data_IF_931324883565
#
_entry.id   IF_931324883565
#
_cell.length_a   1.000
_cell.length_b   1.000
_cell.length_c   1.000
_cell.angle_alpha   90.00
_cell.angle_beta   90.00
_cell.angle_gamma   90.00
#
_symmetry.space_group_name_H-M   'P 1'
#
loop_
_entity.id
_entity.type
_entity.pdbx_description
1 polymer ?
#
# COMPACT_ATOMS: atom_id res chain seq x y z
N UNK A 1 -16.93 -12.50 29.86
CA UNK A 1 -17.59 -12.69 28.36
C UNK A 1 -17.39 -11.54 27.80
N UNK A 2 -16.52 -11.50 26.65
CA UNK A 2 -16.67 -10.95 25.87
C UNK A 2 -18.08 -10.41 25.08
N UNK A 3 -17.55 -9.00 24.68
CA UNK A 3 -19.50 -7.92 23.89
C UNK A 3 -19.00 -8.97 22.33
N UNK A 4 -20.10 -9.03 22.20
CA UNK A 4 -20.88 -9.74 20.53
C UNK A 4 -19.78 -8.78 19.82
N UNK A 5 -18.95 -9.48 18.69
CA UNK A 5 -17.73 -8.42 18.06
C UNK A 5 -16.55 -8.61 18.49
N UNK A 6 -16.11 -9.30 19.37
CA UNK A 6 -15.24 -8.88 20.26
C UNK A 6 -15.03 -10.72 20.68
N UNK A 7 -13.10 -10.86 20.91
CA UNK A 7 -12.68 -11.74 21.37
C UNK A 7 -12.54 -11.63 22.65
N UNK A 8 -12.53 -12.48 23.87
CA UNK A 8 -11.82 -12.31 25.14
C UNK A 8 -10.74 -12.00 24.98
N UNK A 9 -9.90 -10.92 25.86
CA UNK A 9 -8.40 -10.57 25.80
C UNK A 9 -7.94 -11.56 26.80
N UNK A 10 -6.95 -12.48 26.35
CA UNK A 10 -6.48 -13.84 27.20
C UNK A 10 -5.04 -13.05 27.48
N UNK A 11 -4.72 -11.85 26.85
CA UNK A 11 -3.13 -11.01 27.72
C UNK A 11 -3.68 -10.27 29.21
N UNK A 12 -2.43 -10.35 29.73
CA UNK A 12 -2.21 -9.32 30.97
C UNK A 12 -2.28 -7.82 30.48
N UNK A 13 -2.60 -7.06 31.41
CA UNK A 13 -2.09 -5.82 31.44
C UNK A 13 -0.81 -5.36 31.51
N UNK A 14 -0.60 -4.34 31.03
CA UNK A 14 1.07 -3.72 30.78
C UNK A 14 1.49 -3.88 32.60
N UNK A 15 2.87 -4.56 32.36
CA UNK A 15 3.40 -4.27 33.49
C UNK A 15 5.33 -4.00 32.83
N UNK A 16 5.70 -3.83 33.68
CA UNK A 16 7.53 -3.70 32.77
C UNK A 16 8.06 -4.90 32.85
N UNK A 17 8.03 -6.26 33.33
CA UNK A 17 8.41 -7.59 33.65
C UNK A 17 7.55 -8.20 32.42
N UNK A 18 6.35 -8.13 32.42
CA UNK A 18 5.46 -8.46 30.45
C UNK A 18 6.67 -7.77 29.55
N UNK A 19 6.69 -6.70 29.28
CA UNK A 19 6.80 -5.46 28.22
C UNK A 19 8.56 -6.24 28.07
N UNK A 20 9.70 -6.43 29.09
CA UNK A 20 10.84 -6.69 28.39
C UNK A 20 11.04 -7.96 27.50
N UNK A 21 10.12 -8.23 27.03
CA UNK A 21 10.34 -9.91 25.95
C UNK A 21 10.09 -8.77 24.17
N UNK A 22 9.11 -7.58 24.45
CA UNK A 22 8.43 -7.08 23.38
C UNK A 22 9.10 -5.33 22.94
N UNK A 23 9.65 -4.61 24.23
CA UNK A 23 10.30 -3.57 24.09
C UNK A 23 11.62 -3.96 24.32
N UNK A 24 12.48 -2.98 23.57
CA UNK A 24 14.28 -2.76 23.97
C UNK A 24 14.22 -2.31 25.25
N UNK A 25 15.61 -2.14 26.13
CA UNK A 25 15.68 -1.53 27.54
C UNK A 25 15.66 -0.58 27.65
N UNK A 26 15.68 0.56 26.32
CA UNK A 26 15.21 1.97 26.67
C UNK A 26 13.73 2.78 26.42
N UNK A 27 13.12 1.56 26.04
CA UNK A 27 11.51 1.66 25.78
C UNK A 27 11.19 2.56 24.95
N UNK A 28 12.08 2.47 24.25
CA UNK A 28 12.11 3.67 22.63
C UNK A 28 11.50 3.12 21.08
N UNK A 29 11.86 1.63 21.70
CA UNK A 29 11.66 0.46 20.75
C UNK A 29 11.12 -1.14 21.11
N UNK A 30 10.69 -1.92 19.84
CA UNK A 30 11.35 -3.11 19.83
C UNK A 30 12.02 -3.96 19.96
N UNK A 31 12.11 -4.94 20.93
CA UNK A 31 13.17 -6.22 20.90
C UNK A 31 13.44 -6.91 19.97
N UNK A 32 14.91 -6.64 19.87
CA UNK A 32 15.14 -7.56 18.26
C UNK A 32 14.71 -8.94 17.79
N UNK A 33 14.51 -9.54 19.81
CA UNK A 33 14.22 -11.09 19.48
C UNK A 33 12.36 -11.02 18.97
N UNK A 34 11.74 -9.52 19.36
CA UNK A 34 10.38 -9.60 19.06
C UNK A 34 10.25 -9.20 17.79
N UNK A 35 11.00 -8.19 17.24
CA UNK A 35 11.35 -7.69 15.86
C UNK A 35 11.31 -8.96 14.76
N UNK A 36 12.55 -9.97 15.11
CA UNK A 36 12.75 -11.25 14.35
C UNK A 36 11.18 -11.76 13.99
N UNK A 37 10.38 -11.84 15.58
CA UNK A 37 9.39 -12.89 15.10
C UNK A 37 8.21 -12.05 14.47
N UNK A 38 8.07 -10.41 14.48
CA UNK A 38 7.30 -10.22 13.78
C UNK A 38 8.00 -10.00 12.31
N UNK A 39 9.27 -10.05 11.63
CA UNK A 39 9.37 -10.20 10.57
C UNK A 39 8.79 -11.87 9.81
N UNK A 40 9.64 -12.56 10.82
CA UNK A 40 8.99 -13.80 10.25
C UNK A 40 7.75 -14.44 9.84
N UNK A 41 6.84 -13.22 10.79
CA UNK A 41 5.44 -13.67 10.73
C UNK A 41 4.64 -12.39 9.48
N UNK A 42 5.24 -11.36 9.10
CA UNK A 42 4.88 -10.67 7.98
C UNK A 42 5.87 -11.76 6.60
N UNK A 43 6.78 -12.14 6.70
CA UNK A 43 6.86 -12.55 5.60
C UNK A 43 6.39 -14.31 5.44
N UNK A 44 5.88 -14.41 6.12
CA UNK A 44 4.81 -15.97 5.81
C UNK A 44 3.05 -15.83 5.82
N UNK A 45 2.73 -14.37 6.08
CA UNK A 45 1.73 -13.72 5.82
C UNK A 45 1.57 -13.04 4.09
N UNK A 46 2.79 -12.04 3.83
CA UNK A 46 3.14 -11.86 2.44
C UNK A 46 2.78 -12.60 1.42
N UNK A 47 3.94 -13.97 1.58
CA UNK A 47 3.95 -15.32 0.62
C UNK A 47 2.73 -15.77 0.58
N UNK A 48 1.65 -15.95 1.45
CA UNK A 48 0.33 -16.42 1.50
C UNK A 48 -0.62 -15.55 0.83
N UNK A 49 -0.42 -14.17 0.67
CA UNK A 49 -1.25 -12.87 -0.06
C UNK A 49 -0.95 -13.13 -1.27
N UNK A 50 0.75 -13.09 -1.98
CA UNK A 50 1.00 -13.25 -3.03
C UNK A 50 0.28 -14.53 -3.92
N UNK A 51 0.85 -15.47 -3.08
CA UNK A 51 0.22 -17.27 -3.79
C UNK A 51 -1.41 -17.46 -3.56
N UNK A 52 -1.83 -17.38 -2.91
CA UNK A 52 -3.24 -17.46 -2.63
C UNK A 52 -4.38 -16.37 -3.01
N UNK A 53 -4.10 -15.05 -3.15
CA UNK A 53 -5.01 -14.54 -3.06
C UNK A 53 -4.77 -13.24 -4.66
N UNK A 54 -3.76 -13.47 -5.39
CA UNK A 54 -3.46 -12.80 -6.48
C UNK A 54 -3.94 -12.09 -7.37
N UNK A 55 -5.19 -13.60 -8.00
CA UNK A 55 -6.56 -12.73 -8.57
C UNK A 55 -7.25 -11.69 -7.81
N UNK A 56 -7.27 -11.92 -6.81
CA UNK A 56 -8.38 -11.57 -5.85
C UNK A 56 -7.74 -9.40 -5.69
N UNK A 57 -6.52 -9.45 -5.48
CA UNK A 57 -5.43 -7.98 -5.76
C UNK A 57 -5.34 -7.51 -7.16
N UNK A 58 -5.43 -8.47 -8.05
CA UNK A 58 -5.76 -7.67 -9.32
C UNK A 58 -7.00 -7.21 -10.55
N UNK A 59 -7.74 -8.19 -9.23
CA UNK A 59 -9.49 -7.59 -10.14
C UNK A 59 -9.57 -6.43 -9.27
N UNK A 60 -9.20 -5.56 -8.23
CA UNK A 60 -9.27 -4.17 -7.98
C UNK A 60 -8.42 -3.56 -8.07
N UNK A 61 -8.44 -2.50 -8.96
CA UNK A 61 -6.91 -1.03 -8.94
C UNK A 61 -7.18 -0.33 -7.64
N UNK A 62 -7.87 0.05 -7.00
CA UNK A 62 -8.38 0.31 -5.78
C UNK A 62 -6.86 0.38 -4.61
N UNK A 63 -6.72 1.35 -4.17
CA UNK A 63 -5.91 0.70 -2.71
C UNK A 63 -6.07 0.19 -1.30
N UNK A 64 -7.84 0.46 -1.47
CA UNK A 64 -8.39 -0.01 -0.29
C UNK A 64 -8.30 -1.38 -0.22
N UNK A 65 -8.56 -2.28 -1.18
CA UNK A 65 -8.61 -3.64 -1.59
C UNK A 65 -7.98 -4.55 -2.54
N UNK A 66 -6.98 -3.43 -3.15
CA UNK A 66 -6.60 -3.61 -4.71
C UNK A 66 -5.31 -3.78 -5.06
N UNK A 67 -4.70 -3.55 -5.80
CA UNK A 67 -3.72 -3.77 -6.53
C UNK A 67 -2.52 -2.09 -6.18
N UNK A 68 -3.28 -1.46 -5.88
CA UNK A 68 -2.31 -0.09 -6.11
C UNK A 68 -2.10 0.09 -4.40
N UNK A 69 -2.91 -0.87 -3.05
CA UNK A 69 -2.58 -1.06 -1.96
C UNK A 69 -1.44 -2.00 -1.76
N UNK A 70 -0.85 -3.16 -2.52
CA UNK A 70 -0.04 -3.35 -2.63
C UNK A 70 1.44 -2.55 -2.72
N UNK A 71 0.94 -1.81 -4.01
CA UNK A 71 2.06 -0.97 -4.69
C UNK A 71 2.20 0.00 -3.29
N UNK A 72 1.07 0.68 -2.22
CA UNK A 72 1.89 1.65 -1.01
C UNK A 72 1.96 0.80 0.09
N UNK A 73 2.16 -0.38 0.09
CA UNK A 73 3.33 -1.29 0.59
C UNK A 73 4.57 -1.18 0.04
N UNK A 74 4.53 -1.71 -0.86
CA UNK A 74 5.95 -1.86 -1.70
C UNK A 74 6.69 -0.03 -1.45
N UNK A 75 5.81 0.96 -1.72
CA UNK A 75 6.50 2.22 -1.96
C UNK A 75 7.10 2.57 -0.44
N UNK A 76 6.30 2.36 0.58
CA UNK A 76 6.36 2.10 1.92
C UNK A 76 7.70 1.71 2.63
N UNK A 77 8.22 0.23 2.00
CA UNK A 77 9.00 0.00 2.38
C UNK A 77 10.46 -0.10 1.50
N UNK A 78 10.12 0.63 0.33
CA UNK A 78 11.87 1.58 -0.55
C UNK A 78 11.90 3.03 0.30
N UNK A 79 10.75 3.68 0.79
CA UNK A 79 11.15 4.57 1.58
C UNK A 79 11.95 4.91 2.37
N UNK A 80 11.57 3.63 3.47
CA UNK A 80 12.84 2.76 4.70
C UNK A 80 13.58 2.44 4.32
N UNK A 81 13.88 1.88 3.03
CA UNK A 81 15.22 1.57 2.19
C UNK A 81 16.04 2.08 0.91
N UNK A 82 16.02 3.54 1.24
CA UNK A 82 16.22 4.52 -0.33
C UNK A 82 17.51 3.90 -0.84
N UNK A 83 18.38 2.96 -0.21
CA UNK A 83 19.34 2.82 -1.22
C UNK A 83 18.65 0.89 -2.13
N UNK A 84 17.45 0.71 -1.55
CA UNK A 84 17.27 -0.67 -2.31
C UNK A 84 16.08 -0.40 -3.31
N UNK A 85 16.38 -0.02 -5.02
CA UNK A 85 14.83 -0.07 -6.08
C UNK A 85 14.08 -1.03 -6.01
N UNK A 86 14.85 -2.43 -6.12
CA UNK A 86 13.65 -3.52 -5.97
C UNK A 86 12.13 -3.13 -5.40
N UNK A 87 12.18 -2.38 -4.47
CA UNK A 87 11.16 -1.81 -3.88
C UNK A 87 10.32 -1.17 -4.19
N UNK A 88 10.82 -0.61 -5.31
CA UNK A 88 10.18 0.75 -6.01
C UNK A 88 9.85 0.31 -7.38
N UNK A 89 10.70 -0.68 -8.32
CA UNK A 89 10.40 -1.09 -9.32
C UNK A 89 9.23 -2.47 -9.20
N UNK A 90 9.09 -3.26 -7.87
CA UNK A 90 8.00 -3.61 -7.18
C UNK A 90 6.80 -3.35 -7.66
N UNK A 91 6.44 -2.46 -6.55
CA UNK A 91 5.83 -1.06 -6.36
C UNK A 91 4.88 -0.94 -7.82
N UNK A 92 5.75 -0.82 -8.78
CA UNK A 92 5.49 -0.10 -10.42
C UNK A 92 4.39 -1.16 -10.91
N UNK A 93 4.85 -2.19 -10.34
CA UNK A 93 4.25 -3.77 -11.34
C UNK A 93 3.02 -3.83 -10.29
N UNK A 94 2.30 -3.46 -9.59
CA UNK A 94 0.87 -3.31 -8.64
C UNK A 94 0.02 -2.10 -9.29
N UNK A 95 0.39 -1.32 -9.61
CA UNK A 95 0.00 0.10 -10.19
C UNK A 95 -0.47 -0.08 -11.67
N UNK A 96 -2.03 0.23 -12.05
CA UNK A 96 -2.56 0.11 -13.38
C UNK A 96 -3.00 1.62 -13.57
N UNK A 97 -2.56 2.28 -14.51
CA UNK A 97 -3.01 3.96 -14.62
C UNK A 97 -4.30 3.68 -16.15
N UNK A 98 -4.01 2.87 -17.10
CA UNK A 98 -4.20 2.86 -18.04
C UNK A 98 -5.79 1.74 -17.75
N UNK A 99 -6.44 1.54 -16.79
CA UNK A 99 -7.65 0.75 -16.49
C UNK A 99 -8.30 1.70 -15.72
N UNK A 100 -8.18 3.27 -15.56
CA UNK A 100 -8.70 3.91 -14.47
C UNK A 100 -10.02 3.82 -14.47
N UNK A 101 -11.04 3.99 -12.78
CA UNK A 101 -12.47 3.89 -13.61
C UNK A 101 -13.46 5.16 -13.74
N UNK A 102 -12.51 6.04 -13.56
CA UNK A 102 -13.16 7.45 -13.92
C UNK A 102 -14.47 8.09 -13.03
N UNK A 103 -14.83 6.85 -12.25
CA UNK A 103 -15.97 7.38 -11.05
C UNK A 103 -15.99 8.12 -9.81
N UNK A 104 -14.44 7.69 -9.26
CA UNK A 104 -14.39 7.80 -7.94
C UNK A 104 -13.09 8.64 -7.30
N UNK A 105 -12.56 9.32 -6.70
CA UNK A 105 -11.82 10.50 -6.72
C UNK A 105 -11.20 10.49 -5.68
N UNK A 106 -11.41 9.67 -4.36
CA UNK A 106 -10.85 9.33 -3.74
C UNK A 106 -9.52 8.59 -3.49
N UNK A 107 -8.28 8.62 -2.40
CA UNK A 107 -7.31 8.20 -2.49
C UNK A 107 -7.58 6.89 -1.97
N UNK A 108 -8.21 6.32 -1.54
CA UNK A 108 -8.63 4.68 -1.07
C UNK A 108 -9.73 3.89 -2.28
N UNK A 109 -10.55 4.70 -2.31
CA UNK A 109 -11.31 4.06 -3.16
C UNK A 109 -11.78 4.77 -4.37
N UNK A 110 -10.21 5.24 -5.31
CA UNK A 110 -10.58 5.40 -6.32
C UNK A 110 -9.75 6.49 -7.03
N UNK A 111 -9.55 6.61 -8.44
CA UNK A 111 -8.08 6.92 -9.35
C UNK A 111 -7.46 7.88 -9.02
N UNK A 112 -7.27 8.61 -7.79
CA UNK A 112 -6.73 9.67 -7.07
C UNK A 112 -5.19 8.89 -6.20
N UNK A 113 -6.01 7.44 -6.19
CA UNK A 113 -5.08 6.71 -4.97
C UNK A 113 -3.81 5.93 -6.51
N UNK A 114 -4.14 5.07 -6.90
CA UNK A 114 -3.48 4.79 -8.33
C UNK A 114 -2.68 6.21 -9.36
N UNK A 115 -3.42 6.65 -9.50
CA UNK A 115 -2.41 8.45 -9.95
C UNK A 115 -1.19 8.48 -8.94
N UNK A 116 -1.63 8.85 -7.93
CA UNK A 116 -0.78 9.58 -6.45
C UNK A 116 0.54 8.62 -6.66
N UNK A 117 0.20 7.33 -5.81
CA UNK A 117 1.03 6.65 -5.96
C UNK A 117 2.21 6.34 -7.12
N UNK A 118 1.57 6.26 -8.27
CA UNK A 118 2.39 6.02 -9.54
C UNK A 118 3.15 7.62 -10.35
N UNK A 119 2.82 8.91 -9.64
CA UNK A 119 3.36 9.99 -9.32
C UNK A 119 4.87 9.64 -8.73
N UNK A 120 4.53 9.41 -7.38
CA UNK A 120 5.82 9.15 -6.24
C UNK A 120 6.55 8.06 -7.03
N UNK A 121 6.27 7.01 -7.25
CA UNK A 121 7.07 6.17 -8.23
C UNK A 121 7.85 6.45 -9.29
N UNK A 122 7.47 7.16 -10.16
CA UNK A 122 7.81 7.40 -11.16
C UNK A 122 8.75 8.66 -10.66
N UNK A 123 8.67 9.54 -10.45
CA UNK A 123 9.27 10.56 -9.78
C UNK A 123 10.78 10.22 -9.17
N UNK A 124 10.54 8.79 -8.34
CA UNK A 124 11.55 8.43 -7.38
C UNK A 124 12.30 7.54 -8.39
N UNK A 125 11.71 6.80 -9.30
CA UNK A 125 12.88 5.78 -10.41
C UNK A 125 13.74 6.64 -11.91
N UNK A 126 13.16 7.47 -11.78
CA UNK A 126 13.93 8.52 -12.62
C UNK A 126 13.56 8.03 -14.54
N UNK A 127 15.10 7.55 -15.06
CA UNK A 127 15.65 7.45 -15.99
C UNK A 127 15.21 5.29 -15.69
N UNK A 128 15.28 4.92 -14.26
CA UNK A 128 15.07 3.40 -13.96
C UNK A 128 13.22 2.93 -13.96
N UNK A 129 12.65 3.84 -14.66
CA UNK A 129 11.15 3.57 -14.49
C UNK A 129 10.94 2.21 -15.69
N UNK A 130 9.88 1.47 -15.18
CA UNK A 130 9.21 0.29 -16.35
C UNK A 130 8.57 2.08 -17.49
N UNK A 131 8.66 1.35 -18.53
CA UNK A 131 8.26 2.30 -19.59
C UNK A 131 6.44 2.47 -19.39
N UNK A 132 6.18 1.20 -18.87
CA UNK A 132 4.67 1.02 -18.41
C UNK A 132 4.14 1.96 -17.87
N UNK A 133 5.05 2.81 -16.84
CA UNK A 133 4.83 4.06 -16.54
C UNK A 133 3.38 4.63 -16.52
N UNK A 134 2.67 5.60 -17.07
CA UNK A 134 3.98 6.99 -17.35
C UNK A 134 4.90 7.53 -16.44
N UNK A 135 5.62 8.60 -17.12
CA UNK A 135 6.42 9.79 -16.43
C UNK A 135 4.93 11.10 -15.27
N UNK A 136 6.26 11.29 -14.47
CA UNK A 136 5.37 11.93 -13.43
C UNK A 136 4.87 13.67 -13.92
N UNK A 137 5.19 14.09 -15.00
CA UNK A 137 4.28 15.04 -15.43
C UNK A 137 3.25 14.52 -16.28
N UNK A 138 3.53 13.87 -16.97
CA UNK A 138 2.30 13.56 -17.42
C UNK A 138 1.30 13.18 -16.30
N UNK A 139 1.59 12.43 -15.47
CA UNK A 139 0.37 11.60 -14.19
C UNK A 139 0.18 13.13 -13.51
N UNK A 140 0.79 13.85 -13.59
CA UNK A 140 0.59 15.02 -12.80
C UNK A 140 -0.91 15.97 -13.70
N UNK A 141 -0.53 15.81 -15.06
CA UNK A 141 -1.30 16.46 -15.94
C UNK A 141 -2.44 15.81 -16.03
N UNK A 142 -2.44 14.07 -16.12
CA UNK A 142 -4.00 13.45 -16.06
C UNK A 142 -4.64 13.91 -14.94
N UNK A 143 -4.62 14.91 -13.52
CA UNK A 143 -5.69 14.95 -13.04
C UNK A 143 -6.68 16.17 -13.71
N UNK A 144 -6.42 17.01 -14.88
CA UNK A 144 -7.64 17.30 -15.47
C UNK A 144 -8.46 16.94 -15.75
N UNK A 145 -8.39 15.76 -16.43
CA UNK A 145 -8.97 14.43 -17.47
C UNK A 145 -10.25 14.26 -16.44
N UNK A 146 -9.94 14.15 -15.03
CA UNK A 146 -11.31 13.60 -14.30
C UNK A 146 -12.22 15.08 -13.77
N UNK A 147 -12.29 16.33 -14.44
CA UNK A 147 -12.96 17.21 -14.18
C UNK A 147 -13.92 17.27 -15.63
N UNK A 148 -13.07 16.91 -16.67
CA UNK A 148 -13.59 16.96 -17.87
C UNK A 148 -14.86 16.09 -18.22
N UNK A 149 -15.05 15.25 -17.97
CA UNK A 149 -15.93 14.00 -17.87
C UNK A 149 -17.61 14.42 -17.35
N UNK A 150 -18.27 15.63 -17.04
CA UNK A 150 -19.12 16.03 -16.30
C UNK A 150 -19.71 16.89 -17.40
N UNK A 151 -19.11 16.83 -18.80
CA UNK A 151 -20.06 17.78 -20.03
C UNK A 151 -20.78 17.19 -20.89
N UNK A 152 -21.03 15.79 -20.71
CA UNK A 152 -22.11 14.98 -21.69
C UNK A 152 -23.24 14.46 -20.62
N UNK A 153 -24.24 14.97 -20.11
CA UNK A 153 -25.56 14.65 -19.41
C UNK A 153 -26.80 15.15 -20.04
N UNK A 154 -27.28 14.72 -21.23
CA UNK A 154 -27.92 14.95 -22.06
C UNK A 154 -29.46 14.78 -21.50
N UNK A 155 -30.11 15.46 -20.76
CA UNK A 155 -31.75 15.09 -20.10
C UNK A 155 -32.67 14.62 -21.81
N UNK A 156 -33.03 13.20 -21.32
CA UNK A 156 -34.35 12.84 -22.01
C UNK A 156 -35.47 13.35 -21.28
#
# INVERSE_FOLDING_TARGET
MARKGAFENNYDDYTVEVATNILNKTGDGISEIFSLKLDKFKQLKFQLLKSKMQKDIFYDGTIYTGSAGMALYYLMQGIRKPDNPEYLQTAAKYIDVQNLKGRRISFLCGDAGPLAIATIIAYKLGSTRPETLPDYETLAQSKQRCHSTKSTFTPI
#
